data_IF_414726673113
#
_entry.id   IF_414726673113
#
_cell.length_a   1.000
_cell.length_b   1.000
_cell.length_c   1.000
_cell.angle_alpha   90.00
_cell.angle_beta   90.00
_cell.angle_gamma   90.00
#
_symmetry.space_group_name_H-M   'P 1'
#
loop_
_entity.id
_entity.type
_entity.pdbx_description
1 polymer ?
#
# COMPACT_ATOMS: atom_id res chain seq x y z
N UNK A 1 2.96 29.71 -12.56
CA UNK A 1 3.21 30.12 -11.14
C UNK A 1 2.91 29.51 -10.08
N UNK A 2 3.90 29.45 -8.71
CA UNK A 2 3.61 28.85 -7.32
C UNK A 2 1.94 28.57 -7.00
N UNK A 3 0.93 27.49 -7.02
CA UNK A 3 -0.09 27.25 -6.32
C UNK A 3 0.25 27.37 -4.84
N UNK A 4 -1.11 28.40 -4.43
CA UNK A 4 -1.04 28.47 -2.61
C UNK A 4 -1.96 28.17 -2.49
N UNK A 5 -2.09 26.83 -2.06
CA UNK A 5 -3.02 25.88 -1.26
C UNK A 5 -3.94 26.58 0.16
N UNK A 6 -5.12 26.49 0.52
CA UNK A 6 -5.14 27.33 1.39
C UNK A 6 -6.30 26.26 2.20
N UNK A 7 -6.19 25.72 3.60
CA UNK A 7 -6.73 25.25 4.55
C UNK A 7 -7.75 25.86 5.23
N UNK A 8 -9.10 25.00 5.59
CA UNK A 8 -10.10 26.25 5.84
C UNK A 8 -11.01 25.05 6.94
N UNK A 9 -11.46 25.89 8.40
CA UNK A 9 -11.79 24.81 9.05
C UNK A 9 -13.28 26.21 9.14
N UNK A 10 -14.69 25.99 9.51
CA UNK A 10 -15.82 26.20 9.24
C UNK A 10 -16.22 25.52 10.16
N UNK A 11 -16.56 25.61 11.40
CA UNK A 11 -17.60 24.88 12.28
C UNK A 11 -17.23 23.47 12.11
N UNK A 12 -15.93 22.96 11.60
CA UNK A 12 -15.59 21.51 12.33
C UNK A 12 -16.28 20.89 10.84
N UNK A 13 -16.28 22.06 9.60
CA UNK A 13 -16.07 21.10 8.38
C UNK A 13 -14.75 21.53 7.58
N UNK A 14 -14.14 21.00 7.06
CA UNK A 14 -12.63 21.40 6.55
C UNK A 14 -12.88 20.96 5.28
N UNK A 15 -12.16 21.88 4.64
CA UNK A 15 -11.78 22.49 2.97
C UNK A 15 -10.45 22.83 3.00
N UNK A 16 -10.73 22.59 1.58
CA UNK A 16 -8.90 23.33 0.59
C UNK A 16 -9.38 23.96 -0.61
N UNK A 17 -9.13 25.22 -0.65
CA UNK A 17 -9.19 26.00 -1.55
C UNK A 17 -7.28 25.27 -2.39
N UNK A 18 -7.33 25.40 -3.77
CA UNK A 18 -6.34 24.75 -4.10
C UNK A 18 -6.75 25.24 -5.47
N UNK A 19 -5.54 24.89 -6.57
CA UNK A 19 -5.74 25.19 -8.12
C UNK A 19 -6.51 23.77 -8.28
N UNK A 20 -7.96 23.76 -9.35
CA UNK A 20 -8.68 23.11 -9.39
C UNK A 20 -8.80 22.18 -11.20
N UNK A 21 -9.43 21.69 -12.13
CA UNK A 21 -9.00 21.50 -13.61
C UNK A 21 -9.33 21.98 -14.63
N UNK A 22 -9.46 23.18 -14.24
CA UNK A 22 -9.99 24.76 -15.19
C UNK A 22 -8.89 25.56 -14.70
N UNK A 23 -7.67 25.46 -14.12
CA UNK A 23 -6.27 26.24 -13.93
C UNK A 23 -7.02 27.25 -12.55
N UNK A 24 -8.47 27.39 -12.21
CA UNK A 24 -8.86 28.22 -11.41
C UNK A 24 -8.68 27.58 -9.61
N UNK A 25 -8.25 28.34 -8.46
CA UNK A 25 -8.67 28.10 -7.18
C UNK A 25 -9.81 27.81 -7.14
N UNK A 26 -10.10 26.40 -6.59
CA UNK A 26 -11.80 25.77 -6.44
C UNK A 26 -11.57 25.67 -5.21
N UNK A 27 -12.67 25.75 -4.35
CA UNK A 27 -12.85 24.82 -3.03
C UNK A 27 -13.11 23.64 -2.86
N UNK A 28 -12.62 23.04 -2.66
CA UNK A 28 -13.28 21.28 -2.31
C UNK A 28 -13.30 20.82 -0.98
N UNK A 29 -14.32 20.15 -0.46
CA UNK A 29 -14.79 19.44 0.81
C UNK A 29 -13.81 18.51 1.14
N UNK A 30 -13.01 18.63 2.28
CA UNK A 30 -12.10 17.01 2.76
C UNK A 30 -12.87 16.38 3.66
N UNK A 31 -13.30 14.92 2.67
CA UNK A 31 -14.20 13.87 2.94
C UNK A 31 -13.90 12.72 4.07
N UNK A 32 -11.95 12.57 3.94
CA UNK A 32 -11.11 11.46 4.85
C UNK A 32 -9.96 11.85 4.62
N UNK A 33 -9.33 11.37 5.34
CA UNK A 33 -7.40 11.30 5.35
C UNK A 33 -7.26 9.58 5.52
N UNK A 34 -6.27 9.74 5.30
CA UNK A 34 -5.84 8.30 5.42
C UNK A 34 -3.88 8.43 5.09
N UNK A 35 -3.54 7.37 6.15
CA UNK A 35 -2.02 7.56 6.67
C UNK A 35 -2.01 8.35 8.25
N UNK A 36 -1.28 8.02 8.81
CA UNK A 36 -0.84 7.76 10.07
C UNK A 36 0.11 8.64 10.35
N UNK A 37 1.47 7.96 9.75
CA UNK A 37 2.62 8.16 10.38
C UNK A 37 3.74 7.16 8.99
N UNK A 38 4.78 8.06 8.36
CA UNK A 38 5.10 9.45 8.84
C UNK A 38 4.29 10.58 8.06
N UNK A 39 2.92 9.98 6.89
CA UNK A 39 2.43 11.13 6.03
C UNK A 39 0.99 10.81 6.18
N UNK A 40 0.46 11.83 6.84
CA UNK A 40 -1.35 11.63 6.27
C UNK A 40 -1.34 12.55 5.10
N UNK A 41 -2.20 11.97 4.15
CA UNK A 41 -2.93 12.30 3.10
C UNK A 41 -4.56 12.79 3.09
N UNK A 42 -5.07 13.44 2.20
CA UNK A 42 -6.25 13.86 2.44
C UNK A 42 -7.36 13.81 1.14
N UNK A 43 -8.44 13.01 1.28
CA UNK A 43 -9.23 13.20 0.13
C UNK A 43 -10.47 13.82 0.42
N UNK A 44 -10.04 14.46 -0.83
CA UNK A 44 -11.75 15.31 -1.65
C UNK A 44 -12.24 15.01 -2.38
N UNK A 45 -13.83 15.48 -2.17
CA UNK A 45 -14.78 15.51 -3.43
C UNK A 45 -15.09 16.13 -4.67
N UNK A 46 -14.68 15.91 -5.86
CA UNK A 46 -14.70 16.26 -7.17
C UNK A 46 -15.89 16.01 -7.69
N UNK A 47 -16.76 15.26 -7.17
CA UNK A 47 -18.11 15.24 -7.79
C UNK A 47 -18.22 13.53 -8.43
N UNK A 48 -19.51 13.88 -8.71
CA UNK A 48 -19.60 11.73 -9.55
C UNK A 48 -19.39 10.98 -8.38
N UNK A 49 -18.76 10.96 -7.10
CA UNK A 49 -18.57 9.68 -6.56
C UNK A 49 -16.99 9.86 -6.41
N UNK A 50 -16.64 10.54 -7.00
CA UNK A 50 -15.01 10.87 -7.34
C UNK A 50 -14.56 11.34 -5.60
N UNK A 51 -13.17 10.88 -5.33
CA UNK A 51 -12.44 11.18 -4.64
C UNK A 51 -11.13 11.07 -4.87
N UNK A 52 -10.56 12.62 -4.78
CA UNK A 52 -9.17 12.50 -5.55
C UNK A 52 -7.90 12.79 -4.27
N UNK A 53 -6.88 12.27 -3.82
CA UNK A 53 -5.72 12.56 -3.18
C UNK A 53 -5.13 13.80 -3.68
N UNK A 54 -5.29 14.66 -2.60
CA UNK A 54 -4.24 15.83 -2.35
C UNK A 54 -2.86 15.42 -2.74
N UNK A 55 -2.05 16.27 -3.44
CA UNK A 55 -0.64 15.88 -3.56
C UNK A 55 -0.12 16.70 -2.72
N UNK A 56 -0.94 17.63 -1.67
CA UNK A 56 0.19 18.05 -0.42
C UNK A 56 -0.25 17.34 0.96
N UNK A 57 0.90 16.66 1.26
CA UNK A 57 0.82 16.07 2.70
C UNK A 57 1.55 17.08 3.77
N UNK A 58 0.80 15.71 5.20
CA UNK A 58 1.00 16.46 6.21
C UNK A 58 2.33 15.49 6.37
N UNK A 59 3.68 15.57 6.93
CA UNK A 59 4.20 15.07 7.57
C UNK A 59 4.10 14.90 9.24
N UNK A 60 3.91 13.83 9.64
CA UNK A 60 3.49 13.21 10.90
C UNK A 60 4.54 13.28 11.94
N UNK A 61 5.46 12.97 11.82
CA UNK A 61 6.82 12.85 12.65
C UNK A 61 6.76 13.65 13.16
N UNK A 62 7.26 13.25 15.09
CA UNK A 62 7.47 14.45 16.31
C UNK A 62 9.17 14.93 15.46
N UNK A 63 9.64 16.01 16.71
CA UNK A 63 10.72 16.20 16.56
C UNK A 63 11.71 15.70 17.17
N UNK A 64 11.35 14.42 17.52
CA UNK A 64 11.99 13.17 18.30
C UNK A 64 12.57 12.25 17.32
N UNK A 65 11.96 12.43 16.29
CA UNK A 65 12.39 11.54 15.23
C UNK A 65 14.20 11.89 15.15
N UNK A 66 15.49 11.38 15.11
CA UNK A 66 16.48 11.93 14.93
C UNK A 66 16.71 11.36 13.28
N UNK A 67 16.09 12.52 12.42
CA UNK A 67 16.38 13.07 11.02
C UNK A 67 17.72 13.77 10.97
N UNK A 68 19.10 13.67 10.08
CA UNK A 68 20.02 14.49 9.92
C UNK A 68 19.54 15.40 8.82
N UNK A 69 17.93 15.63 8.76
CA UNK A 69 17.52 16.82 7.99
C UNK A 69 16.81 17.55 9.04
N UNK A 70 17.32 19.08 9.11
CA UNK A 70 17.03 20.21 10.03
C UNK A 70 15.58 20.62 9.58
N UNK A 71 15.06 20.20 8.48
CA UNK A 71 13.19 20.18 8.15
C UNK A 71 12.41 19.04 8.76
N UNK A 72 12.68 18.18 9.61
CA UNK A 72 11.97 17.02 9.92
C UNK A 72 10.78 17.56 11.00
N UNK A 73 10.39 18.51 10.98
CA UNK A 73 9.87 19.06 12.03
C UNK A 73 8.07 18.94 10.96
N UNK A 74 7.11 18.64 11.87
CA UNK A 74 5.67 18.61 11.31
C UNK A 74 5.39 19.67 10.71
N UNK A 75 5.32 19.77 9.29
CA UNK A 75 5.06 20.30 7.81
C UNK A 75 4.00 20.04 6.79
N UNK A 76 3.71 20.75 6.20
CA UNK A 76 3.24 20.53 4.90
C UNK A 76 4.57 20.48 3.84
N UNK A 77 4.05 19.80 2.49
CA UNK A 77 4.67 19.44 1.86
C UNK A 77 4.08 18.56 0.49
N UNK A 78 4.50 18.92 -0.96
CA UNK A 78 4.08 18.55 -1.88
C UNK A 78 4.87 17.26 -2.18
N UNK A 79 4.17 16.26 -2.52
CA UNK A 79 4.44 15.08 -3.14
C UNK A 79 6.02 14.85 -4.27
N UNK A 80 5.23 15.36 -5.41
CA UNK A 80 5.71 15.49 -6.49
C UNK A 80 5.88 16.90 -7.29
N UNK A 81 6.56 18.19 -6.42
CA UNK A 81 6.27 19.48 -6.65
C UNK A 81 6.93 19.92 -8.37
N UNK A 82 7.91 18.83 -8.83
CA UNK A 82 8.19 19.12 -10.21
C UNK A 82 6.97 18.65 -11.28
N UNK A 83 6.28 18.02 -10.64
CA UNK A 83 5.17 17.34 -11.54
C UNK A 83 3.87 18.00 -11.65
N UNK A 84 3.82 19.15 -10.84
CA UNK A 84 2.64 20.50 -11.01
C UNK A 84 2.62 21.01 -11.95
N UNK A 85 1.89 20.26 -12.88
CA UNK A 85 1.55 20.39 -14.24
C UNK A 85 0.53 21.59 -14.23
N UNK A 86 0.16 21.56 -15.50
CA UNK A 86 -1.39 22.56 -15.73
C UNK A 86 -2.47 22.00 -15.35
N UNK A 87 -3.81 22.46 -15.31
CA UNK A 87 -4.85 21.25 -15.35
C UNK A 87 -5.19 20.50 -16.45
N UNK A 88 -4.60 20.81 -18.00
CA UNK A 88 -4.76 19.54 -18.90
C UNK A 88 -3.75 18.43 -18.74
N UNK A 89 -2.82 18.60 -17.71
CA UNK A 89 -1.49 17.89 -18.14
C UNK A 89 -2.24 16.36 -17.27
N UNK A 90 -1.85 15.08 -17.82
CA UNK A 90 -2.25 13.91 -17.37
C UNK A 90 -2.01 13.54 -16.06
N UNK A 91 -0.85 14.04 -15.39
CA UNK A 91 -0.80 13.66 -14.20
C UNK A 91 -0.91 15.07 -13.38
N UNK A 92 -1.56 15.96 -13.57
CA UNK A 92 -2.34 16.55 -12.61
C UNK A 92 -3.20 16.32 -11.66
N UNK A 93 -3.22 16.96 -10.19
CA UNK A 93 -3.90 15.79 -9.17
C UNK A 93 -5.37 15.72 -9.54
N UNK A 94 -5.92 16.35 -10.11
CA UNK A 94 -7.57 16.24 -10.22
C UNK A 94 -7.57 15.18 -11.90
N UNK A 95 -6.27 14.47 -11.76
CA UNK A 95 -6.69 13.50 -13.08
C UNK A 95 -6.64 12.07 -12.39
N UNK A 96 -6.81 10.87 -13.47
CA UNK A 96 -6.75 9.70 -13.19
C UNK A 96 -5.71 9.04 -12.02
N UNK A 97 -4.62 9.43 -12.14
CA UNK A 97 -3.08 8.92 -11.18
C UNK A 97 -3.57 9.69 -9.68
N UNK A 98 -4.48 10.70 -9.52
CA UNK A 98 -4.80 10.82 -7.79
C UNK A 98 -6.69 9.96 -7.49
N UNK A 99 -6.65 9.68 -8.38
CA UNK A 99 -7.99 9.14 -8.29
C UNK A 99 -8.26 8.09 -6.92
N UNK A 100 -8.32 8.51 -6.01
CA UNK A 100 -8.45 7.42 -4.64
C UNK A 100 -9.30 6.09 -5.21
N UNK A 101 -10.63 6.81 -5.40
CA UNK A 101 -11.10 5.08 -6.11
C UNK A 101 -11.10 3.82 -6.65
N UNK A 102 -9.96 4.40 -7.39
CA UNK A 102 -9.19 3.81 -8.71
C UNK A 102 -8.31 3.00 -8.25
N UNK A 103 -6.97 3.82 -7.71
CA UNK A 103 -5.75 3.68 -7.59
C UNK A 103 -5.45 3.25 -6.40
N UNK A 104 -6.04 3.52 -4.71
CA UNK A 104 -5.72 3.68 -4.00
C UNK A 104 -6.69 3.09 -2.70
N UNK A 105 -8.25 2.89 -2.95
CA UNK A 105 -8.91 2.33 -2.35
C UNK A 105 -8.89 0.88 -2.03
N UNK A 106 -8.33 0.05 -2.76
CA UNK A 106 -8.71 -1.06 -2.93
C UNK A 106 -6.93 -1.65 -1.80
N UNK A 107 -6.49 -1.16 -1.89
CA UNK A 107 -4.96 -1.02 -0.82
C UNK A 107 -4.85 -0.09 0.20
N UNK A 108 -5.83 0.65 0.58
CA UNK A 108 -5.62 1.76 1.66
C UNK A 108 -7.30 1.72 2.29
N UNK A 109 -8.15 0.82 2.02
CA UNK A 109 -9.22 0.35 2.77
C UNK A 109 -9.29 -1.19 2.78
N UNK A 110 -10.87 -1.22 3.81
CA UNK A 110 -11.16 -2.99 3.62
C UNK A 110 -12.20 -2.95 3.04
N UNK A 111 -12.61 -4.12 2.40
CA UNK A 111 -13.19 -4.75 1.65
C UNK A 111 -14.43 -3.81 1.34
N UNK A 112 -13.43 -3.42 -0.09
CA UNK A 112 -13.87 -2.17 -0.84
C UNK A 112 -14.24 -3.31 -2.41
N UNK A 113 -15.44 -2.04 -2.54
CA UNK A 113 -16.22 -2.03 -4.00
C UNK A 113 -15.88 -0.65 -4.99
N UNK A 114 -15.61 -0.68 -5.84
CA UNK A 114 -15.28 0.56 -6.31
C UNK A 114 -16.18 0.68 -6.87
N UNK A 115 -17.17 0.24 -7.20
CA UNK A 115 -18.80 0.31 -8.07
C UNK A 115 -18.56 1.18 -8.86
N UNK A 116 -17.72 1.17 -10.59
CA UNK A 116 -17.51 2.21 -11.20
C UNK A 116 -18.66 2.23 -12.51
N UNK A 117 -19.33 2.89 -12.95
CA UNK A 117 -20.22 2.94 -13.47
C UNK A 117 -19.36 3.84 -14.90
N UNK A 118 -19.32 2.63 -15.81
CA UNK A 118 -18.56 3.55 -17.15
C UNK A 118 -19.45 4.39 -18.13
N UNK A 119 -21.16 3.61 -18.11
CA UNK A 119 -21.74 4.66 -18.78
C UNK A 119 -21.69 5.83 -18.51
N UNK A 120 -22.12 6.39 -16.79
CA UNK A 120 -22.61 7.29 -16.52
C UNK A 120 -21.02 8.01 -15.96
N UNK A 121 -19.95 7.17 -15.93
CA UNK A 121 -18.49 7.76 -15.72
C UNK A 121 -18.48 8.28 -14.13
N UNK A 122 -19.13 7.49 -13.18
CA UNK A 122 -19.27 8.04 -11.59
C UNK A 122 -18.71 6.70 -10.96
N UNK A 123 -18.73 6.68 -9.58
CA UNK A 123 -18.22 5.64 -8.62
C UNK A 123 -19.58 5.89 -7.72
N UNK A 124 -19.80 4.25 -7.43
CA UNK A 124 -20.44 4.35 -5.85
C UNK A 124 -20.26 3.07 -4.90
N UNK A 125 -18.36 4.12 -4.90
CA UNK A 125 -17.51 3.20 -4.04
C UNK A 125 -17.92 2.62 -2.80
N UNK A 126 -17.81 2.06 -2.19
CA UNK A 126 -18.35 0.78 -0.89
C UNK A 126 -16.86 0.10 -0.20
N UNK A 127 -17.00 0.36 1.09
CA UNK A 127 -15.71 0.21 2.09
C UNK A 127 -16.31 -0.32 3.20
N UNK A 128 -16.03 -1.40 3.85
CA UNK A 128 -15.79 -1.40 5.32
C UNK A 128 -15.85 -0.30 6.54
N UNK A 129 -14.68 -0.45 6.05
CA UNK A 129 -13.40 0.68 6.52
C UNK A 129 -12.77 1.81 5.67
N UNK A 130 -12.51 3.00 6.04
CA UNK A 130 -11.83 3.78 5.35
C UNK A 130 -9.52 3.57 4.88
N UNK A 131 -10.08 2.85 6.14
CA UNK A 131 -8.33 2.58 6.16
C UNK A 131 -8.36 0.62 6.47
N UNK A 132 -7.07 -0.08 6.49
CA UNK A 132 -6.84 -1.34 6.67
C UNK A 132 -6.97 -2.01 7.97
N UNK A 133 -8.14 -2.42 8.28
CA UNK A 133 -8.56 -3.36 9.45
C UNK A 133 -8.51 -4.69 9.33
N UNK A 134 -8.99 -4.88 10.28
CA UNK A 134 -8.05 -6.41 10.86
C UNK A 134 -9.34 -7.16 9.86
N UNK A 135 -10.56 -7.10 9.30
CA UNK A 135 -11.23 -7.52 8.15
C UNK A 135 -10.58 -7.65 6.68
N UNK A 136 -9.63 -6.73 6.42
CA UNK A 136 -8.66 -6.87 5.19
C UNK A 136 -8.27 -8.34 5.05
N UNK A 137 -7.04 -8.26 6.27
CA UNK A 137 -6.17 -9.58 5.97
C UNK A 137 -7.12 -10.72 6.43
N UNK A 138 -7.84 -10.90 7.31
CA UNK A 138 -8.90 -12.10 7.86
C UNK A 138 -10.40 -12.28 7.45
N UNK A 139 -10.69 -11.31 6.58
CA UNK A 139 -12.05 -11.56 6.29
C UNK A 139 -13.23 -11.05 7.33
N UNK A 140 -14.30 -11.13 7.01
CA UNK A 140 -15.06 -10.99 7.75
C UNK A 140 -15.44 -11.77 9.35
N UNK A 141 -15.18 -10.73 10.07
CA UNK A 141 -15.06 -11.33 11.34
C UNK A 141 -16.05 -11.17 12.73
N UNK A 142 -17.59 -11.39 12.27
CA UNK A 142 -18.70 -11.14 12.80
C UNK A 142 -18.79 -11.98 14.03
N UNK A 143 -18.55 -13.63 13.38
CA UNK A 143 -18.69 -15.06 13.72
C UNK A 143 -17.48 -15.30 15.33
N UNK A 144 -16.58 -14.41 14.98
CA UNK A 144 -15.10 -14.40 16.17
C UNK A 144 -15.79 -13.79 17.06
N UNK A 145 -16.43 -11.85 16.47
CA UNK A 145 -17.19 -11.73 17.59
C UNK A 145 -18.13 -11.71 18.71
N UNK A 146 -18.80 -12.84 17.96
CA UNK A 146 -19.73 -13.63 18.79
C UNK A 146 -19.45 -14.87 19.54
N UNK A 147 -18.39 -15.14 19.53
CA UNK A 147 -17.94 -16.02 19.62
C UNK A 147 -16.56 -16.23 19.81
N UNK A 148 -15.65 -15.33 20.48
CA UNK A 148 -14.17 -14.82 20.83
C UNK A 148 -13.26 -16.16 20.44
N UNK A 149 -13.71 -16.92 21.86
CA UNK A 149 -13.37 -18.32 22.07
C UNK A 149 -12.71 -19.20 20.53
N UNK A 150 -13.66 -18.84 19.60
CA UNK A 150 -13.45 -19.59 18.33
C UNK A 150 -11.95 -19.07 17.28
N UNK A 151 -11.58 -20.46 16.94
CA UNK A 151 -10.37 -19.46 16.09
C UNK A 151 -10.76 -18.48 14.83
N UNK A 152 -10.33 -17.76 15.00
CA UNK A 152 -10.47 -16.74 13.75
C UNK A 152 -10.43 -17.99 12.49
N UNK A 153 -11.34 -17.95 12.04
CA UNK A 153 -11.04 -17.96 10.43
C UNK A 153 -10.09 -17.98 9.10
N UNK A 154 -8.57 -18.78 9.77
CA UNK A 154 -7.83 -17.71 8.77
C UNK A 154 -7.30 -18.70 7.36
N UNK A 155 -8.56 -19.76 6.79
CA UNK A 155 -8.14 -21.39 6.06
C UNK A 155 -9.11 -21.36 5.34
N UNK A 156 -9.15 -20.67 3.90
CA UNK A 156 -9.72 -21.63 3.33
C UNK A 156 -9.18 -23.24 3.30
N UNK A 157 -9.95 -24.49 3.58
CA UNK A 157 -9.82 -25.83 3.40
C UNK A 157 -8.77 -26.11 1.94
N UNK A 158 -9.28 -25.13 0.60
CA UNK A 158 -8.91 -25.67 -0.68
C UNK A 158 -7.61 -25.28 -0.69
N UNK A 159 -6.56 -24.20 -0.09
CA UNK A 159 -5.82 -23.79 -0.01
C UNK A 159 -4.45 -23.81 0.83
N UNK A 160 -3.14 -23.90 0.64
CA UNK A 160 -2.81 -24.36 2.35
C UNK A 160 -1.82 -22.97 2.74
N UNK A 161 -1.86 -22.55 4.32
CA UNK A 161 -1.66 -21.50 4.81
C UNK A 161 -0.57 -20.60 4.34
N UNK A 162 0.14 -21.15 3.75
CA UNK A 162 1.48 -20.28 2.65
C UNK A 162 1.04 -19.71 1.81
N UNK A 163 0.22 -20.12 1.10
CA UNK A 163 -0.39 -19.63 -0.07
C UNK A 163 -1.18 -18.42 -0.23
N UNK A 164 -2.26 -19.10 1.33
CA UNK A 164 -3.49 -18.03 1.63
C UNK A 164 -2.97 -16.72 1.93
N UNK A 165 -1.68 -17.04 3.10
CA UNK A 165 -0.95 -15.71 3.01
C UNK A 165 -0.39 -14.79 2.22
N UNK A 166 0.52 -15.50 1.28
CA UNK A 166 0.82 -14.63 -0.28
C UNK A 166 0.02 -14.00 -0.70
N UNK A 167 -1.22 -14.88 -0.88
CA UNK A 167 -2.29 -14.31 -1.70
C UNK A 167 -2.92 -12.59 -0.85
N UNK A 168 -2.90 -12.97 0.35
CA UNK A 168 -3.40 -11.81 1.26
C UNK A 168 -2.59 -10.95 1.12
N UNK A 169 -1.12 -11.12 1.16
CA UNK A 169 -0.60 -10.01 1.18
C UNK A 169 -0.14 -8.87 -0.26
N UNK A 170 -0.24 -10.29 -1.07
CA UNK A 170 0.38 -9.62 -2.91
C UNK A 170 -1.18 -8.72 -3.55
N UNK A 171 -2.65 -8.55 -2.15
CA UNK A 171 -3.20 -7.92 -3.02
C UNK A 171 -2.83 -6.42 -2.78
N UNK A 172 -2.16 -5.79 -2.16
CA UNK A 172 -1.40 -4.51 -1.51
C UNK A 172 0.08 -4.63 -1.97
N UNK A 173 0.94 -5.62 -1.79
CA UNK A 173 2.13 -5.56 -2.15
C UNK A 173 2.76 -5.81 -3.23
N UNK A 174 1.95 -5.80 -4.25
CA UNK A 174 2.15 -6.36 -5.47
C UNK A 174 1.61 -5.06 -7.01
N UNK A 175 2.80 -4.61 -7.75
CA UNK A 175 2.14 -3.93 -8.94
C UNK A 175 1.59 -4.67 -9.63
N UNK A 176 0.40 -4.26 -10.18
CA UNK A 176 -1.25 -5.34 -10.48
C UNK A 176 -1.89 -4.38 -11.17
N UNK A 177 -2.82 -5.20 -11.97
CA UNK A 177 -4.01 -4.89 -12.12
C UNK A 177 -5.22 -5.72 -12.04
N UNK A 178 -6.56 -5.07 -11.57
CA UNK A 178 -7.33 -5.83 -10.87
C UNK A 178 -8.30 -6.39 -12.30
N UNK A 179 -8.83 -7.28 -12.11
CA UNK A 179 -9.40 -8.35 -12.95
C UNK A 179 -10.54 -8.21 -12.59
N UNK A 180 -11.32 -8.60 -11.21
CA UNK A 180 -12.76 -8.73 -10.65
C UNK A 180 -12.33 -8.14 -9.07
N UNK A 181 -13.54 -7.73 -9.14
CA UNK A 181 -13.89 -6.76 -7.50
C UNK A 181 -14.44 -8.26 -6.51
N UNK A 182 -14.18 -8.07 -5.42
CA UNK A 182 -14.89 -8.58 -4.96
C UNK A 182 -13.81 -9.60 -4.19
N UNK A 183 -12.62 -9.58 -3.76
CA UNK A 183 -11.22 -10.08 -3.31
C UNK A 183 -11.68 -10.73 -1.64
N UNK A 184 -11.54 -11.66 -0.86
CA UNK A 184 -11.45 -11.71 0.19
C UNK A 184 -10.72 -12.32 0.47
N UNK A 185 -9.73 -12.16 1.47
CA UNK A 185 -8.95 -13.38 2.22
C UNK A 185 -9.30 -14.76 1.98
N UNK A 186 -8.20 -15.56 1.73
CA UNK A 186 -8.45 -17.15 1.21
C UNK A 186 -8.66 -17.56 0.00
N UNK A 187 -9.39 -16.28 -1.18
CA UNK A 187 -9.43 -16.73 -2.69
C UNK A 187 -8.12 -16.91 -3.12
N UNK A 188 -7.93 -16.97 -4.16
CA UNK A 188 -6.80 -17.04 -5.29
C UNK A 188 -6.66 -15.20 -5.56
N UNK A 189 -5.18 -15.17 -5.53
CA UNK A 189 -4.81 -14.09 -6.01
C UNK A 189 -4.86 -13.79 -7.26
N UNK A 190 -4.25 -14.63 -8.26
CA UNK A 190 -4.50 -14.42 -9.81
C UNK A 190 -6.22 -14.18 -10.18
N UNK A 191 -6.83 -15.24 -9.36
CA UNK A 191 -8.68 -15.13 -10.23
C UNK A 191 -9.10 -13.28 -10.07
N UNK A 192 -8.22 -12.77 -9.04
CA UNK A 192 -8.89 -11.63 -9.16
C UNK A 192 -7.80 -10.34 -9.70
N UNK A 193 -6.67 -10.57 -9.42
CA UNK A 193 -5.49 -9.54 -9.80
C UNK A 193 -4.22 -10.18 -10.68
N UNK A 194 -3.75 -8.84 -12.07
CA UNK A 194 -3.15 -9.77 -12.71
C UNK A 194 -1.52 -8.83 -12.11
N UNK A 195 -0.78 -9.24 -11.72
CA UNK A 195 0.61 -8.85 -11.15
C UNK A 195 0.92 -8.69 -12.57
N UNK A 196 2.27 -7.66 -12.22
CA UNK A 196 3.00 -6.73 -13.50
C UNK A 196 4.14 -8.29 -13.67
N UNK A 197 4.11 -8.45 -14.63
CA UNK A 197 5.69 -9.40 -14.92
C UNK A 197 6.93 -9.28 -14.92
N UNK A 198 8.02 -9.96 -15.18
CA UNK A 198 9.29 -9.10 -14.95
C UNK A 198 9.68 -8.17 -16.46
N UNK A 199 8.96 -7.69 -17.11
CA UNK A 199 9.23 -6.55 -17.92
C UNK A 199 10.43 -5.80 -17.41
N UNK A 200 10.86 -5.63 -19.08
CA UNK A 200 12.60 -4.85 -19.19
C UNK A 200 12.10 -2.71 -18.22
N UNK A 201 12.25 -2.23 -17.66
CA UNK A 201 12.25 -0.93 -16.72
C UNK A 201 11.20 -1.15 -15.69
N UNK A 202 10.86 -2.31 -14.96
CA UNK A 202 9.99 -2.83 -14.22
C UNK A 202 10.84 -3.41 -12.95
N UNK A 203 12.04 -4.54 -13.47
CA UNK A 203 13.11 -5.33 -12.70
C UNK A 203 14.55 -5.06 -13.44
N UNK A 204 15.29 -5.75 -12.88
CA UNK A 204 16.38 -5.68 -13.28
C UNK A 204 16.26 -7.40 -14.14
N UNK A 205 17.73 -7.79 -15.00
CA UNK A 205 17.57 -8.91 -15.61
C UNK A 205 17.84 -10.52 -14.38
N UNK A 206 18.20 -9.77 -13.29
CA UNK A 206 18.16 -10.78 -12.29
C UNK A 206 16.85 -11.18 -11.54
N UNK A 207 15.63 -9.91 -11.71
CA UNK A 207 14.99 -10.17 -10.85
C UNK A 207 14.67 -9.22 -9.75
N UNK A 208 15.97 -8.21 -9.53
CA UNK A 208 15.57 -7.06 -8.54
C UNK A 208 14.54 -5.96 -8.94
N UNK A 209 14.29 -5.39 -7.62
CA UNK A 209 13.34 -4.47 -8.01
C UNK A 209 14.21 -2.83 -9.09
N UNK A 210 13.51 -2.73 -10.11
CA UNK A 210 14.05 -1.56 -10.46
C UNK A 210 12.90 -0.55 -10.52
N UNK A 211 12.45 -0.92 -10.64
CA UNK A 211 10.60 0.27 -10.57
C UNK A 211 10.16 0.33 -9.60
N UNK A 212 8.84 0.73 -9.40
CA UNK A 212 8.05 0.90 -7.93
C UNK A 212 6.43 -0.11 -7.95
N UNK A 213 7.29 -1.62 -8.00
CA UNK A 213 6.65 -2.96 -8.37
C UNK A 213 6.51 -3.84 -6.99
N UNK A 214 6.31 -3.11 -6.08
CA UNK A 214 6.57 -3.74 -4.83
C UNK A 214 7.26 -5.11 -4.92
N UNK A 215 7.21 -5.62 -3.57
CA UNK A 215 8.26 -7.19 -3.23
C UNK A 215 7.32 -8.40 -4.01
N UNK A 216 6.12 -8.32 -3.84
CA UNK A 216 5.61 -9.44 -4.35
C UNK A 216 6.35 -10.74 -5.63
N UNK A 217 7.01 -9.67 -6.78
CA UNK A 217 7.06 -10.04 -7.68
C UNK A 217 8.27 -10.84 -7.28
N UNK A 218 9.47 -10.22 -7.28
CA UNK A 218 10.80 -10.14 -6.48
C UNK A 218 11.02 -11.47 -6.02
N UNK A 219 9.85 -11.51 -4.51
CA UNK A 219 10.16 -12.59 -3.81
C UNK A 219 9.20 -13.70 -4.14
N UNK A 220 8.19 -13.82 -5.15
CA UNK A 220 7.36 -14.88 -5.47
C UNK A 220 8.82 -15.98 -6.51
N UNK A 221 10.00 -15.19 -7.57
CA UNK A 221 10.73 -15.97 -7.83
C UNK A 221 11.81 -16.38 -7.14
N UNK A 222 12.02 -16.11 -6.12
CA UNK A 222 13.38 -16.21 -4.59
C UNK A 222 13.64 -17.78 -4.82
N UNK A 223 14.56 -18.38 -4.30
CA UNK A 223 14.43 -19.58 -4.04
C UNK A 223 13.92 -19.49 -2.31
N UNK A 224 13.80 -18.63 -1.80
CA UNK A 224 13.54 -18.95 -0.40
C UNK A 224 11.80 -19.03 -0.60
N UNK A 225 11.00 -18.23 -1.52
CA UNK A 225 9.53 -18.52 -1.74
C UNK A 225 9.54 -20.47 -2.36
N UNK A 226 10.46 -21.00 -3.17
CA UNK A 226 10.67 -22.05 -3.43
C UNK A 226 10.32 -23.22 -2.44
N UNK A 227 11.14 -22.59 -1.52
CA UNK A 227 11.36 -23.51 0.04
C UNK A 227 10.27 -23.34 1.03
N UNK A 228 8.99 -22.60 0.65
CA UNK A 228 7.98 -22.34 1.49
C UNK A 228 8.22 -21.20 2.77
N UNK A 229 9.50 -20.33 2.60
CA UNK A 229 8.83 -19.32 3.17
C UNK A 229 8.02 -18.42 2.75
N UNK A 230 7.67 -17.68 4.07
CA UNK A 230 6.67 -16.44 3.78
C UNK A 230 7.14 -15.29 4.67
N UNK A 231 5.63 -14.71 4.01
CA UNK A 231 5.62 -13.04 4.61
C UNK A 231 5.96 -12.91 6.25
N UNK A 232 5.54 -13.78 6.78
CA UNK A 232 5.45 -13.72 8.14
C UNK A 232 6.56 -14.34 9.30
N UNK A 233 7.65 -14.59 8.06
CA UNK A 233 8.64 -15.38 8.60
C UNK A 233 9.52 -14.83 8.72
N UNK A 234 9.61 -13.40 8.12
CA UNK A 234 10.31 -12.30 8.47
C UNK A 234 9.75 -10.97 9.29
N UNK A 235 8.54 -10.69 8.98
CA UNK A 235 8.01 -10.03 9.08
C UNK A 235 6.92 -10.41 10.47
N UNK A 236 6.54 -9.22 11.71
CA UNK A 236 5.63 -9.25 12.46
C UNK A 236 4.23 -8.33 11.86
N UNK A 237 3.33 -9.64 11.40
CA UNK A 237 1.83 -9.15 10.46
C UNK A 237 1.17 -7.81 11.14
N UNK A 238 1.26 -8.10 12.26
CA UNK A 238 0.11 -6.68 12.93
C UNK A 238 1.26 -5.60 13.07
N UNK A 239 2.52 -5.76 13.29
CA UNK A 239 2.81 -4.24 13.77
C UNK A 239 3.81 -3.79 11.78
N UNK A 240 3.66 -4.28 11.12
CA UNK A 240 4.44 -4.09 9.98
C UNK A 240 6.05 -4.20 9.99
N UNK A 241 6.34 -4.80 11.10
CA UNK A 241 7.65 -4.15 11.63
C UNK A 241 8.53 -5.84 11.32
N UNK A 242 10.08 -5.61 11.32
CA UNK A 242 11.06 -7.47 10.97
C UNK A 242 11.11 -7.25 12.16
N UNK A 243 11.14 -8.80 12.07
CA UNK A 243 11.09 -9.53 14.00
C UNK A 243 12.62 -9.48 14.38
N UNK A 244 13.74 -9.33 13.30
CA UNK A 244 15.07 -8.79 13.75
C UNK A 244 15.70 -7.89 12.82
N UNK A 245 16.32 -7.10 12.99
CA UNK A 245 17.49 -6.08 12.53
C UNK A 245 18.44 -6.13 12.10
N UNK A 246 18.80 -6.19 10.98
CA UNK A 246 20.19 -6.10 9.98
C UNK A 246 20.00 -7.86 9.47
N UNK A 247 21.36 -8.40 9.45
CA UNK A 247 21.50 -9.56 9.20
C UNK A 247 21.01 -11.09 10.17
N UNK A 248 20.65 -10.58 11.31
CA UNK A 248 19.98 -11.06 12.41
C UNK A 248 18.65 -12.16 11.90
N UNK A 249 17.93 -10.91 10.53
CA UNK A 249 17.08 -12.01 10.44
C UNK A 249 17.32 -12.55 9.28
N UNK A 250 18.40 -12.90 8.50
CA UNK A 250 18.67 -13.95 7.39
C UNK A 250 18.91 -15.10 8.74
N UNK A 251 20.64 -14.96 9.41
CA UNK A 251 20.96 -15.44 10.23
C UNK A 251 20.06 -16.60 11.24
N UNK A 252 18.51 -16.39 11.39
CA UNK A 252 17.65 -16.99 12.09
C UNK A 252 17.38 -18.45 11.36
N UNK A 253 18.22 -18.22 9.83
CA UNK A 253 17.81 -20.00 9.28
C UNK A 253 18.92 -20.49 8.87
N UNK A 254 19.75 -18.98 8.52
CA UNK A 254 21.22 -19.30 7.75
C UNK A 254 22.22 -19.25 8.79
N UNK A 255 22.48 -20.35 9.75
CA UNK A 255 23.66 -19.93 10.53
C UNK A 255 23.75 -21.90 10.86
N UNK A 256 24.88 -22.03 11.19
CA UNK A 256 25.49 -23.30 11.52
C UNK A 256 24.61 -24.22 12.43
N UNK A 257 24.15 -23.30 13.30
CA UNK A 257 23.10 -24.33 14.50
C UNK A 257 21.09 -24.07 13.39
N UNK A 258 21.53 -23.70 12.84
CA UNK A 258 19.63 -23.54 11.92
C UNK A 258 19.78 -24.97 10.99
N UNK A 259 18.60 -24.37 10.10
CA UNK A 259 18.50 -25.90 8.77
C UNK A 259 19.67 -26.13 8.13
N UNK A 260 20.05 -27.38 8.59
CA UNK A 260 20.92 -28.33 7.55
C UNK A 260 20.93 -28.11 5.77
N UNK A 261 19.36 -27.89 5.83
CA UNK A 261 19.21 -27.39 4.46
C UNK A 261 19.72 -25.97 3.56
N UNK A 262 19.96 -25.31 4.68
CA UNK A 262 20.50 -23.22 4.16
C UNK A 262 21.69 -23.49 4.44
N UNK A 263 22.65 -22.79 3.70
CA UNK A 263 23.78 -22.51 3.62
C UNK A 263 23.97 -21.23 4.64
N UNK A 264 24.86 -21.94 5.44
CA UNK A 264 25.44 -20.59 6.40
C UNK A 264 25.67 -19.71 5.59
N UNK A 265 24.72 -18.57 6.18
CA UNK A 265 25.98 -17.22 5.98
C UNK A 265 27.26 -16.89 7.04
N UNK A 266 28.45 -16.55 5.82
CA UNK A 266 29.19 -16.05 6.75
C UNK A 266 29.04 -14.55 6.42
N UNK A 267 30.08 -14.14 7.24
CA UNK A 267 30.21 -12.25 7.03
C UNK A 267 30.59 -12.12 5.22
N UNK A 268 31.67 -12.89 5.08
CA UNK A 268 32.40 -12.54 3.59
C UNK A 268 31.62 -12.91 2.35
N UNK A 269 30.87 -13.63 2.64
CA UNK A 269 29.52 -14.25 1.84
C UNK A 269 28.64 -13.15 1.23
N UNK A 270 27.80 -12.78 2.90
CA UNK A 270 26.91 -12.14 2.65
C UNK A 270 27.09 -10.07 2.83
N UNK A 271 28.21 -10.10 3.06
CA UNK A 271 28.62 -8.76 2.77
C UNK A 271 29.29 -8.66 1.82
N UNK A 272 29.09 -9.45 0.57
CA UNK A 272 30.30 -9.46 -0.37
C UNK A 272 29.62 -8.64 -1.61
N UNK A 273 30.52 -7.65 -2.26
CA UNK A 273 29.75 -7.39 -4.12
C UNK A 273 28.91 -8.02 -4.27
N UNK A 274 28.96 -9.68 -4.58
CA UNK A 274 28.28 -10.46 -5.30
C UNK A 274 26.87 -10.74 -4.32
N UNK A 275 26.96 -10.39 -3.24
CA UNK A 275 25.50 -10.73 -2.74
C UNK A 275 24.32 -9.48 -2.64
N UNK A 276 25.17 -8.06 -2.52
CA UNK A 276 24.12 -7.16 -2.38
C UNK A 276 24.61 -6.30 -4.12
#
# INVERSE_FOLDING_TARGET
>A
GPVTSKFLNQNGVYSVVTDGAENKLTEYAVRYTFGISPLQQYLVDVGSGRLQALPLVWDARGADVQSSNPNSNQHWYHLAPQSAGAADDPIHWTRGGQNWNHMCADCHSTAVTKGYDAATDTFNTQFAEISVGCEACHGPGSSHRDSPTQPYPMRSSAISAAVAEQNTCATCHSRRAQLAEGFTPQQAFLDHYQPAFLEQGLYHPDGQILDEVYVYGSFAQSKMHAQGVTCSNCHDVHSAQLKFQGNALCTQCHNPAGRKEFPTLTEALYDSPNHH
#
